data_IF_382472417515
#
_entry.id   IF_382472417515
#
_cell.length_a   1.000
_cell.length_b   1.000
_cell.length_c   1.000
_cell.angle_alpha   90.00
_cell.angle_beta   90.00
_cell.angle_gamma   90.00
#
_symmetry.space_group_name_H-M   'P 1'
#
loop_
_entity.id
_entity.type
_entity.pdbx_description
1 polymer ?
#
# COMPACT_ATOMS: atom_id res chain seq x y z
N UNK A 1 6.05 -8.52 19.21
CA UNK A 1 5.30 -7.74 18.13
C UNK A 1 5.82 -6.92 17.26
N UNK A 2 6.02 -7.23 16.04
CA UNK A 2 7.20 -6.66 14.96
C UNK A 2 6.34 -5.32 14.56
N UNK A 3 6.76 -4.62 14.44
CA UNK A 3 5.78 -3.36 13.81
C UNK A 3 6.37 -3.59 12.29
N UNK A 4 5.12 -3.71 11.42
CA UNK A 4 4.87 -3.25 10.50
C UNK A 4 5.39 -2.44 9.28
N UNK A 5 6.39 -2.62 8.88
CA UNK A 5 7.60 -1.21 8.93
C UNK A 5 7.42 -1.58 6.88
N UNK A 6 6.92 -0.59 6.36
CA UNK A 6 7.34 -0.79 4.14
C UNK A 6 7.84 0.57 4.13
N UNK A 7 9.38 0.40 3.76
CA UNK A 7 9.85 1.28 2.98
C UNK A 7 10.24 1.23 1.23
N UNK A 8 9.86 2.14 0.68
CA UNK A 8 9.76 2.14 -0.57
C UNK A 8 11.01 3.45 -0.96
N UNK A 9 11.76 2.70 -1.83
CA UNK A 9 12.90 3.86 -2.36
C UNK A 9 13.46 4.01 -3.62
N UNK A 10 13.25 5.24 -3.85
CA UNK A 10 13.63 5.56 -5.90
C UNK A 10 14.83 6.53 -5.99
N UNK A 11 14.77 6.71 -7.19
CA UNK A 11 15.91 7.56 -7.32
C UNK A 11 15.23 9.11 -6.81
N UNK A 12 14.35 9.31 -6.84
CA UNK A 12 13.59 11.16 -6.09
C UNK A 12 13.70 11.13 -4.42
N UNK A 13 14.01 9.84 -4.19
CA UNK A 13 13.74 9.68 -2.68
C UNK A 13 13.49 8.52 -1.76
N UNK A 14 12.87 8.37 -0.51
CA UNK A 14 12.73 7.20 0.29
C UNK A 14 11.39 8.01 0.84
N UNK A 15 10.28 6.43 0.62
CA UNK A 15 9.67 6.75 1.94
C UNK A 15 9.30 5.53 2.92
N UNK A 16 8.68 5.57 3.80
CA UNK A 16 8.50 4.90 5.00
C UNK A 16 7.53 5.03 5.12
N UNK A 17 6.39 3.93 5.85
CA UNK A 17 5.55 3.57 6.52
C UNK A 17 5.54 2.58 7.18
N UNK A 18 4.73 2.87 9.17
CA UNK A 18 5.00 2.04 10.16
C UNK A 18 4.04 2.10 10.30
N UNK A 19 3.22 0.80 10.37
CA UNK A 19 2.22 0.77 11.58
C UNK A 19 2.04 0.89 12.30
N UNK A 20 0.99 2.02 13.25
CA UNK A 20 1.06 2.35 14.45
C UNK A 20 0.30 1.00 15.33
N UNK A 21 0.69 0.03 16.13
CA UNK A 21 -0.11 -1.07 16.35
C UNK A 21 -1.06 -0.48 17.98
N UNK A 22 -0.94 1.02 18.43
CA UNK A 22 -2.18 1.19 19.15
C UNK A 22 -2.62 2.82 17.98
N UNK A 23 -3.83 2.35 17.43
CA UNK A 23 -4.62 3.44 17.33
C UNK A 23 -4.46 4.57 17.48
N UNK A 24 -3.72 5.43 17.21
CA UNK A 24 -2.93 6.70 17.66
C UNK A 24 -4.67 8.00 17.51
N UNK A 25 -5.27 7.96 18.95
CA UNK A 25 -6.01 9.09 18.95
C UNK A 25 -5.40 10.35 19.12
N UNK A 26 -5.62 10.70 18.20
CA UNK A 26 -5.15 11.46 17.88
C UNK A 26 -5.40 12.01 16.22
N UNK A 27 -5.08 13.77 15.82
CA UNK A 27 -5.75 14.09 14.42
C UNK A 27 -5.27 13.37 13.55
N UNK A 28 -5.80 13.27 12.39
CA UNK A 28 -5.72 12.06 10.68
C UNK A 28 -4.77 12.80 10.17
N UNK A 29 -3.52 12.24 10.30
CA UNK A 29 -2.66 12.18 10.00
C UNK A 29 -2.11 10.59 9.30
N UNK A 30 -2.36 9.54 10.34
CA UNK A 30 -2.54 8.68 10.31
C UNK A 30 -2.93 7.71 9.12
N UNK A 31 -2.11 7.21 7.62
CA UNK A 31 -2.60 6.33 6.88
C UNK A 31 -2.83 5.07 7.08
N UNK A 32 -3.86 4.48 7.05
CA UNK A 32 -4.08 2.90 7.39
C UNK A 32 -3.63 2.40 8.60
N UNK A 33 -4.22 3.37 9.78
CA UNK A 33 -3.77 2.72 10.91
C UNK A 33 -2.00 2.97 10.75
N UNK A 34 -1.24 4.02 9.97
CA UNK A 34 0.06 4.10 10.24
C UNK A 34 0.78 4.91 10.04
N UNK A 35 2.50 5.58 9.98
CA UNK A 35 2.71 6.63 9.81
C UNK A 35 3.66 6.51 8.87
N UNK A 36 3.16 7.58 7.59
CA UNK A 36 3.79 7.95 6.56
C UNK A 36 4.86 8.92 6.76
N UNK A 37 6.17 8.59 6.15
CA UNK A 37 6.87 10.02 6.71
C UNK A 37 8.08 9.44 5.32
N UNK A 38 9.70 10.73 5.28
CA UNK A 38 10.38 10.77 4.10
C UNK A 38 10.25 11.71 2.95
N UNK A 39 10.73 11.53 1.91
CA UNK A 39 10.80 12.22 1.12
C UNK A 39 9.48 13.15 1.02
N UNK A 40 8.78 14.34 1.01
CA UNK A 40 7.79 15.41 1.02
C UNK A 40 7.10 15.23 0.05
N UNK A 41 7.30 15.23 -1.11
CA UNK A 41 6.82 15.05 -2.61
C UNK A 41 6.35 13.67 -2.91
N UNK A 42 6.91 12.87 -2.38
CA UNK A 42 6.76 11.27 -2.63
C UNK A 42 5.28 11.00 -1.72
N UNK A 43 5.84 11.20 -0.28
CA UNK A 43 4.43 11.65 0.52
C UNK A 43 2.98 12.26 0.51
N UNK A 44 3.64 13.18 -0.08
CA UNK A 44 2.48 14.09 -1.02
C UNK A 44 1.65 13.14 -1.93
N UNK A 45 2.27 12.99 -2.59
CA UNK A 45 1.52 12.19 -3.53
C UNK A 45 0.96 10.88 -3.39
N UNK A 46 1.43 9.95 -2.41
CA UNK A 46 0.94 8.28 -1.49
C UNK A 46 -0.37 9.05 -0.84
N UNK A 47 -0.12 10.00 -0.26
CA UNK A 47 -1.56 10.95 0.89
C UNK A 47 -2.80 11.26 -0.52
N UNK A 48 -2.57 11.75 -1.23
CA UNK A 48 -3.16 12.39 -2.18
C UNK A 48 -3.91 11.12 -3.26
N UNK A 49 -3.32 10.16 -3.45
CA UNK A 49 -3.41 8.57 -4.05
C UNK A 49 -4.53 8.02 -2.82
N UNK A 50 -4.40 7.93 -2.07
CA UNK A 50 -5.23 7.21 -0.73
C UNK A 50 -6.58 8.34 -0.27
N UNK A 51 -6.00 9.24 -0.82
CA UNK A 51 -7.54 10.69 -0.86
C UNK A 51 -8.55 9.75 -1.46
N UNK A 52 -8.15 9.02 -2.47
CA UNK A 52 -9.16 9.01 -3.78
C UNK A 52 -9.03 9.58 -5.09
N UNK A 53 -7.54 10.64 -4.95
CA UNK A 53 -7.55 11.25 -6.28
C UNK A 53 -7.21 11.07 -7.22
N UNK A 54 -6.13 9.44 -7.47
CA UNK A 54 -6.20 8.76 -8.85
C UNK A 54 -5.28 8.12 -8.73
N UNK A 55 -4.52 6.67 -9.01
CA UNK A 55 -6.01 6.21 -10.39
C UNK A 55 -6.81 5.25 -8.96
N UNK A 56 -7.03 4.01 -9.87
CA UNK A 56 -7.83 3.11 -8.97
C UNK A 56 -7.56 1.35 -9.03
N UNK A 57 -6.48 1.62 -9.72
CA UNK A 57 -5.53 0.36 -10.26
C UNK A 57 -3.85 0.63 -10.42
N UNK A 58 -3.38 -0.53 -9.53
CA UNK A 58 -1.86 -0.20 -9.47
C UNK A 58 -1.06 -1.50 -11.02
N UNK A 59 -0.40 -1.22 -11.87
CA UNK A 59 0.23 -2.07 -12.05
C UNK A 59 1.57 -2.27 -11.41
N UNK A 60 1.73 -3.65 -10.86
CA UNK A 60 2.62 -3.78 -10.04
C UNK A 60 3.77 -4.79 -11.43
N UNK A 61 4.76 -3.90 -11.70
CA UNK A 61 5.87 -4.19 -12.76
C UNK A 61 6.39 -5.85 -12.53
N UNK A 62 6.19 -6.21 -11.42
CA UNK A 62 6.82 -8.00 -11.44
C UNK A 62 5.45 -8.27 -9.80
N UNK A 63 4.93 -8.92 -10.46
CA UNK A 63 4.77 -9.91 -11.33
C UNK A 63 3.87 -9.71 -12.96
N UNK A 64 3.77 -8.26 -13.46
CA UNK A 64 2.47 -7.73 -13.92
C UNK A 64 1.79 -7.33 -13.18
N UNK A 65 0.99 -8.32 -11.98
CA UNK A 65 -0.47 -7.78 -11.80
C UNK A 65 -0.97 -6.27 -11.48
N UNK A 66 -2.61 -6.77 -11.73
CA UNK A 66 -2.85 -5.00 -11.67
C UNK A 66 -3.70 -5.52 -10.06
N UNK A 67 -3.03 -4.57 -9.05
CA UNK A 67 -3.79 -4.06 -7.69
C UNK A 67 -4.83 -3.15 -7.99
N UNK A 68 -5.71 -3.71 -7.69
CA UNK A 68 -6.88 -2.79 -7.16
C UNK A 68 -6.83 -2.32 -6.21
N UNK A 69 -6.87 -1.20 -5.57
CA UNK A 69 -7.09 -0.01 -4.47
C UNK A 69 -8.77 -0.84 -3.67
N UNK A 70 -8.49 -0.81 -2.28
CA UNK A 70 -9.81 -0.94 -1.60
C UNK A 70 -10.44 -0.05 -1.67
N UNK A 71 -11.85 -0.01 -1.13
CA UNK A 71 -12.78 1.23 -1.16
C UNK A 71 -12.22 1.93 -0.15
N UNK A 72 -11.85 1.73 0.80
CA UNK A 72 -11.15 2.46 2.09
C UNK A 72 -9.59 2.81 1.55
N UNK A 73 -9.08 2.43 0.99
CA UNK A 73 -7.56 2.87 0.51
C UNK A 73 -7.09 3.18 2.48
N UNK A 74 -7.12 2.28 3.04
CA UNK A 74 -6.82 2.34 4.17
C UNK A 74 -5.94 1.15 5.00
N UNK A 75 -6.09 -0.05 4.24
CA UNK A 75 -4.99 -0.90 4.28
C UNK A 75 -3.63 -0.99 4.02
N UNK A 76 -2.22 -1.74 4.60
CA UNK A 76 -1.39 -1.77 4.11
C UNK A 76 -0.65 -1.88 2.72
N UNK A 77 -1.50 -3.00 2.17
CA UNK A 77 -1.60 -3.32 1.02
C UNK A 77 -1.61 -1.97 -0.06
N UNK A 78 -2.46 -1.46 0.47
CA UNK A 78 -3.51 0.04 -0.64
C UNK A 78 -2.02 1.03 -0.28
N UNK A 79 -1.29 1.12 0.86
CA UNK A 79 -0.01 2.19 0.82
C UNK A 79 0.71 1.89 0.04
N UNK A 80 0.96 -0.09 0.25
CA UNK A 80 2.45 -0.39 -0.81
C UNK A 80 2.22 -0.08 -2.05
N UNK A 81 1.16 -0.24 -2.48
CA UNK A 81 0.54 0.06 -4.29
C UNK A 81 0.82 1.44 -4.47
N UNK A 82 0.17 2.23 -3.33
CA UNK A 82 -0.01 3.96 -3.18
C UNK A 82 1.62 4.46 -3.42
N UNK A 83 2.43 3.66 -2.77
CA UNK A 83 4.04 3.77 -2.92
C UNK A 83 4.51 3.31 -4.40
N UNK A 84 4.36 2.20 -5.04
CA UNK A 84 4.62 2.39 -6.18
C UNK A 84 4.14 3.07 -7.22
N UNK A 85 2.64 3.76 -7.10
CA UNK A 85 2.32 4.47 -8.00
C UNK A 85 3.28 5.84 -7.86
N UNK A 86 3.45 6.15 -6.78
CA UNK A 86 3.90 7.36 -6.42
C UNK A 86 5.51 7.58 -6.96
N UNK A 87 6.06 6.38 -6.79
CA UNK A 87 7.35 6.20 -8.19
C UNK A 87 7.48 5.83 -9.33
N UNK A 88 6.00 5.90 -10.12
CA UNK A 88 5.54 5.57 -11.11
C UNK A 88 5.91 4.05 -11.87
N UNK A 89 5.80 3.17 -10.76
CA UNK A 89 6.81 1.79 -10.66
C UNK A 89 8.24 1.38 -11.03
N UNK A 90 8.91 3.15 -10.85
CA UNK A 90 10.57 2.97 -10.73
C UNK A 90 10.98 3.18 -9.24
N UNK A 91 10.55 2.23 -8.55
CA UNK A 91 11.31 2.05 -7.17
C UNK A 91 11.33 0.71 -6.60
N UNK A 92 12.13 0.87 -5.69
CA UNK A 92 12.30 -0.72 -4.87
C UNK A 92 11.47 -0.47 -3.91
N UNK A 93 10.72 -1.32 -3.66
CA UNK A 93 9.23 -1.83 -2.42
C UNK A 93 10.36 -2.43 -1.71
N UNK A 94 10.81 -2.56 -0.57
CA UNK A 94 10.89 -3.75 0.74
C UNK A 94 10.13 -4.97 0.70
N UNK A 95 10.96 -5.60 1.04
CA UNK A 95 10.55 -7.73 1.19
C UNK A 95 8.86 -7.44 2.13
N UNK A 96 8.82 -6.24 3.01
CA UNK A 96 7.64 -6.84 3.44
C UNK A 96 6.71 -6.29 2.88
N UNK A 97 6.72 -5.26 2.58
CA UNK A 97 5.39 -4.41 1.25
C UNK A 97 5.21 -5.39 0.35
N UNK A 98 6.12 -6.12 -0.42
CA UNK A 98 5.64 -7.17 -1.33
C UNK A 98 4.76 -8.26 -0.38
N UNK A 99 5.20 -8.92 0.87
CA UNK A 99 4.56 -9.71 1.19
C UNK A 99 3.27 -8.82 1.69
N UNK A 100 3.01 -7.70 2.06
CA UNK A 100 1.71 -7.55 2.70
C UNK A 100 1.06 -7.54 1.26
N UNK A 101 1.23 -6.66 0.15
CA UNK A 101 0.65 -6.98 -1.18
C UNK A 101 0.57 -8.63 -1.83
N UNK A 102 1.52 -9.50 -1.41
CA UNK A 102 0.81 -10.68 -2.15
C UNK A 102 -0.65 -11.26 -0.94
N UNK A 103 -0.07 -11.13 0.37
CA UNK A 103 -1.27 -11.75 1.02
C UNK A 103 -2.90 -11.25 0.74
N UNK A 104 -2.40 -9.58 0.89
CA UNK A 104 -3.62 -9.17 0.09
C UNK A 104 -4.08 -9.71 -1.06
N UNK A 105 -3.37 -9.97 -2.32
CA UNK A 105 -3.94 -10.83 -3.49
C UNK A 105 -4.34 -12.05 -3.41
N UNK A 106 -3.10 -12.49 -2.45
CA UNK A 106 -3.92 -14.46 -2.13
C UNK A 106 -5.35 -14.09 -1.21
N UNK A 107 -5.38 -13.24 -0.03
CA UNK A 107 -7.31 -13.01 0.11
C UNK A 107 -8.27 -13.08 -0.61
N UNK A 108 -7.95 -11.99 -2.12
CA UNK A 108 -9.02 -11.44 -3.00
C UNK A 108 -9.19 -12.69 -3.91
N UNK A 109 -7.96 -13.94 -4.16
CA UNK A 109 -8.13 -14.96 -5.25
C UNK A 109 -9.06 -16.03 -3.84
N UNK A 110 -8.94 -16.31 -2.79
CA UNK A 110 -9.32 -16.80 -2.02
C UNK A 110 -10.81 -16.34 -1.52
N UNK A 111 -11.27 -15.50 -1.26
CA UNK A 111 -12.58 -14.67 -1.53
C UNK A 111 -13.79 -15.24 -3.04
N UNK A 112 -12.63 -15.44 -3.91
CA UNK A 112 -13.08 -15.51 -5.31
C UNK A 112 -13.41 -16.95 -5.48
N UNK A 113 -12.26 -17.65 -4.94
CA UNK A 113 -12.30 -19.43 -5.00
C UNK A 113 -13.61 -20.01 -4.53
N UNK A 114 -13.65 -19.15 -3.14
CA UNK A 114 -14.98 -19.98 -2.01
C UNK A 114 -16.77 -19.14 -2.70
N UNK A 115 -16.60 -18.06 -3.73
CA UNK A 115 -17.87 -17.94 -4.17
C UNK A 115 -18.12 -18.49 -5.77
N UNK A 116 -16.63 -19.87 -6.18
CA UNK A 116 -17.19 -20.92 -7.36
C UNK A 116 -17.08 -21.81 -6.65
N UNK A 117 -17.58 -22.25 -5.57
CA UNK A 117 -18.13 -23.46 -5.14
C UNK A 117 -20.16 -24.05 -4.90
N UNK A 118 -20.74 -22.84 -5.00
CA UNK A 118 -21.94 -23.31 -5.30
C UNK A 118 -22.64 -22.95 -6.44
N UNK A 119 -22.24 -24.25 -7.34
CA UNK A 119 -23.11 -25.32 -8.59
C UNK A 119 -23.23 -26.34 -8.67
#
# INVERSE_FOLDING_TARGET
MVATTITFSTSRGVVSWSALERRAVGPPGGIAGGLLGGEPALVAIVREILAGSLPKTVRVAEPNLDYMFTRNRDTAADVAAAMLVAGNGRGRLSDTGWEVLDAAMESDRADEDFRGLTT
#
